data_IF_282404764634
#
_entry.id   IF_282404764634
#
_cell.length_a   1.000
_cell.length_b   1.000
_cell.length_c   1.000
_cell.angle_alpha   90.00
_cell.angle_beta   90.00
_cell.angle_gamma   90.00
#
_symmetry.space_group_name_H-M   'P 1'
#
loop_
_entity.id
_entity.type
_entity.pdbx_description
1 polymer ?
#
# COMPACT_ATOMS: atom_id res chain seq x y z
N UNK A 1 2.67 16.33 11.11
CA UNK A 1 4.14 16.07 11.16
C UNK A 1 4.89 16.82 10.49
N UNK A 2 5.80 17.01 11.10
CA UNK A 2 7.70 17.80 10.09
C UNK A 2 8.21 16.80 9.11
N UNK A 3 8.77 17.40 8.53
CA UNK A 3 8.92 16.64 7.15
C UNK A 3 10.66 15.32 7.82
N UNK A 4 11.22 15.80 8.94
CA UNK A 4 11.88 14.92 10.24
C UNK A 4 11.83 13.64 10.26
N UNK A 5 10.31 14.45 10.78
CA UNK A 5 9.80 13.02 11.71
C UNK A 5 8.41 12.11 10.75
N UNK A 6 8.40 12.68 9.67
CA UNK A 6 8.17 11.63 8.46
C UNK A 6 9.53 10.92 7.72
N UNK A 7 10.02 11.62 7.62
CA UNK A 7 11.44 10.58 7.18
C UNK A 7 11.85 9.48 8.13
N UNK A 8 11.53 9.84 9.06
CA UNK A 8 12.68 8.53 10.47
C UNK A 8 11.33 8.11 10.67
N UNK A 9 9.86 8.58 10.41
CA UNK A 9 8.86 7.05 10.29
C UNK A 9 9.00 6.04 8.67
N UNK A 10 9.22 6.89 7.87
CA UNK A 10 9.48 5.91 6.92
C UNK A 10 10.69 4.94 6.57
N UNK A 11 12.02 5.41 7.41
CA UNK A 11 12.79 4.26 7.39
C UNK A 11 13.07 3.73 8.67
N UNK A 12 11.97 3.97 9.53
CA UNK A 12 11.15 2.84 10.56
C UNK A 12 10.78 1.72 9.73
N UNK A 13 9.31 2.32 9.07
CA UNK A 13 8.67 0.98 8.19
C UNK A 13 9.67 -0.01 7.69
N UNK A 14 10.39 0.98 6.90
CA UNK A 14 11.64 -0.18 6.08
C UNK A 14 12.20 -1.24 7.11
N UNK A 15 12.49 -0.23 7.80
CA UNK A 15 13.64 -1.44 8.59
C UNK A 15 12.33 -2.16 9.72
N UNK A 16 11.19 -2.13 10.00
CA UNK A 16 9.95 -2.91 10.59
C UNK A 16 9.76 -4.20 9.18
N UNK A 17 9.70 -4.31 8.22
CA UNK A 17 9.27 -5.16 7.37
C UNK A 17 10.53 -5.60 6.80
N UNK A 18 11.77 -5.37 6.88
CA UNK A 18 12.70 -6.08 7.15
C UNK A 18 13.05 -6.76 8.18
N UNK A 19 12.81 -6.21 9.56
CA UNK A 19 12.93 -7.44 10.22
C UNK A 19 12.11 -8.51 10.13
N UNK A 20 10.81 -8.48 9.71
CA UNK A 20 9.25 -9.04 9.68
C UNK A 20 9.29 -9.73 8.42
N UNK A 21 10.10 -10.10 7.48
CA UNK A 21 10.21 -10.14 6.27
C UNK A 21 9.31 -11.62 6.14
N UNK A 22 10.17 -12.92 7.07
CA UNK A 22 10.54 -14.11 6.88
C UNK A 22 9.14 -14.58 7.22
N UNK A 23 8.70 -13.96 9.00
CA UNK A 23 7.40 -14.43 9.32
C UNK A 23 6.33 -13.98 8.45
N UNK A 24 6.50 -12.74 8.28
CA UNK A 24 5.30 -11.63 7.44
C UNK A 24 4.62 -12.41 5.79
N UNK A 25 5.97 -13.39 5.49
CA UNK A 25 5.66 -14.27 4.03
C UNK A 25 4.97 -15.29 4.85
N UNK A 26 5.52 -16.23 5.88
CA UNK A 26 4.50 -17.26 6.38
C UNK A 26 3.43 -17.19 6.54
N UNK A 27 2.85 -16.41 7.00
CA UNK A 27 1.65 -15.92 7.67
C UNK A 27 0.69 -15.10 7.00
N UNK A 28 1.05 -14.57 5.22
CA UNK A 28 0.67 -13.78 4.02
C UNK A 28 0.72 -14.73 2.91
N UNK A 29 0.38 -15.87 2.55
CA UNK A 29 0.44 -16.90 1.70
C UNK A 29 -0.95 -16.28 0.80
N UNK A 30 -2.16 -16.56 1.23
CA UNK A 30 -3.10 -16.40 0.41
C UNK A 30 -3.59 -14.97 0.41
N UNK A 31 -3.67 -14.59 -1.01
CA UNK A 31 -4.72 -13.74 -0.82
C UNK A 31 -6.01 -13.39 -0.22
N UNK A 32 -6.17 -12.45 -0.22
CA UNK A 32 -8.09 -11.89 0.41
C UNK A 32 -8.52 -11.82 -0.70
N UNK A 33 -9.59 -12.99 -0.36
CA UNK A 33 -10.77 -13.09 -1.56
C UNK A 33 -11.56 -11.90 -2.05
N UNK A 34 -11.91 -11.05 -1.08
CA UNK A 34 -12.20 -10.10 -0.80
C UNK A 34 -12.12 -8.92 -2.04
N UNK A 35 -10.83 -8.87 -2.78
CA UNK A 35 -10.05 -8.20 -3.72
C UNK A 35 -10.22 -9.06 -5.51
N UNK A 36 -10.20 -10.07 -5.38
CA UNK A 36 -10.26 -10.75 -6.38
C UNK A 36 -11.01 -10.13 -7.29
N UNK A 37 -12.03 -9.47 -7.41
CA UNK A 37 -12.93 -8.66 -8.49
C UNK A 37 -11.96 -7.16 -8.61
N UNK A 38 -10.88 -6.82 -8.27
CA UNK A 38 -9.93 -6.11 -9.14
C UNK A 38 -8.94 -6.95 -9.88
N UNK A 39 -8.59 -7.64 -10.33
CA UNK A 39 -8.45 -8.56 -11.35
C UNK A 39 -9.36 -8.17 -12.96
N UNK A 40 -10.83 -7.80 -12.59
CA UNK A 40 -11.18 -7.40 -14.15
C UNK A 40 -10.45 -6.40 -14.62
N UNK A 41 -9.46 -5.56 -14.54
CA UNK A 41 -9.39 -4.45 -14.75
C UNK A 41 -7.94 -4.85 -15.63
N UNK A 42 -7.22 -6.01 -15.43
CA UNK A 42 -6.00 -6.24 -16.28
C UNK A 42 -6.74 -7.02 -17.39
N UNK A 43 -5.75 -6.55 -18.90
CA UNK A 43 -5.51 -7.43 -20.05
C UNK A 43 -4.80 -7.77 -20.44
N UNK A 44 -4.87 -8.87 -21.44
CA UNK A 44 -3.65 -9.32 -22.00
C UNK A 44 -2.92 -8.19 -22.73
N UNK A 45 -1.82 -8.51 -22.54
CA UNK A 45 -0.49 -7.31 -22.91
C UNK A 45 -0.30 -6.10 -22.25
N UNK A 46 -0.62 -6.16 -20.89
CA UNK A 46 -0.62 -5.01 -20.05
C UNK A 46 0.14 -4.50 -19.25
N UNK A 47 1.12 -3.52 -18.95
CA UNK A 47 2.16 -3.44 -18.13
C UNK A 47 1.57 -3.49 -17.03
N UNK A 48 1.74 -3.97 -15.94
CA UNK A 48 1.42 -3.90 -14.71
C UNK A 48 2.35 -3.75 -13.41
N UNK A 49 2.20 -2.85 -12.47
CA UNK A 49 3.17 -2.55 -11.42
C UNK A 49 2.32 -2.67 -10.59
N UNK A 50 2.46 -3.79 -9.33
CA UNK A 50 2.64 -4.37 -8.13
C UNK A 50 3.36 -3.09 -7.18
N UNK A 51 2.64 -1.94 -6.48
CA UNK A 51 3.78 -1.31 -5.46
C UNK A 51 3.43 -1.19 -4.35
N UNK A 52 4.64 -1.91 -3.62
CA UNK A 52 4.62 -2.54 -2.37
C UNK A 52 4.15 -3.94 -2.10
N UNK A 53 5.27 -4.51 -2.75
CA UNK A 53 4.35 -5.88 -3.31
C UNK A 53 4.47 -6.63 -2.25
N UNK A 54 5.30 -6.46 -1.67
CA UNK A 54 5.36 -7.58 -0.33
C UNK A 54 6.36 -8.54 -0.95
N UNK A 55 5.71 -9.59 -0.40
CA UNK A 55 5.92 -11.35 -1.15
C UNK A 55 5.55 -11.36 -2.25
N UNK A 56 5.37 -10.30 -3.24
CA UNK A 56 4.66 -10.85 -4.52
C UNK A 56 3.50 -11.70 -4.50
N UNK A 57 2.58 -12.15 -3.70
CA UNK A 57 1.43 -12.46 -3.38
C UNK A 57 0.36 -11.92 -4.90
N UNK A 58 0.08 -10.79 -4.92
CA UNK A 58 -0.58 -10.35 -5.47
C UNK A 58 -0.53 -10.94 -7.02
N UNK A 59 0.67 -11.27 -7.59
CA UNK A 59 0.16 -12.03 -8.52
C UNK A 59 -0.04 -13.41 -9.26
N UNK A 60 -0.47 -13.90 -7.55
CA UNK A 60 -1.21 -14.94 -8.20
C UNK A 60 -3.03 -14.69 -8.48
N UNK A 61 -3.24 -13.35 -8.73
CA UNK A 61 -4.41 -13.39 -9.42
C UNK A 61 -4.33 -12.78 -10.71
N UNK A 62 -2.59 -13.33 -11.54
CA UNK A 62 -2.49 -12.80 -12.48
C UNK A 62 -1.96 -14.19 -13.37
N UNK A 63 -1.85 -15.18 -12.71
CA UNK A 63 -1.14 -16.42 -13.20
C UNK A 63 -1.49 -16.72 -14.49
N UNK A 64 -2.73 -16.39 -15.08
CA UNK A 64 -3.49 -17.46 -16.35
C UNK A 64 -3.19 -16.08 -17.15
N UNK A 65 -2.61 -14.81 -16.76
CA UNK A 65 -2.93 -13.56 -17.41
C UNK A 65 -1.37 -13.18 -18.38
N UNK A 66 -1.84 -13.43 -19.69
CA UNK A 66 -0.46 -12.66 -20.51
C UNK A 66 0.28 -10.98 -20.18
N UNK A 67 0.46 -10.67 -19.44
CA UNK A 67 0.94 -9.46 -18.70
C UNK A 67 2.24 -9.35 -18.54
N UNK A 68 2.49 -8.07 -18.47
CA UNK A 68 4.60 -7.86 -18.21
C UNK A 68 3.76 -7.00 -17.06
N UNK A 69 4.70 -8.25 -15.07
CA UNK A 69 3.91 -8.17 -14.42
C UNK A 69 5.80 -7.65 -13.47
N UNK A 70 5.46 -6.28 -12.54
CA UNK A 70 6.76 -5.50 -12.13
C UNK A 70 5.84 -5.53 -10.88
N UNK A 71 6.53 -6.22 -9.49
CA UNK A 71 6.48 -5.95 -8.58
C UNK A 71 7.69 -4.59 -7.91
N UNK A 72 7.22 -3.99 -7.10
CA UNK A 72 8.75 -3.35 -6.02
C UNK A 72 8.35 -3.03 -4.60
N UNK A 73 9.30 -2.83 -3.75
CA UNK A 73 8.95 -2.77 -2.30
C UNK A 73 10.43 -2.46 -2.20
N UNK A 74 10.42 -2.02 -0.61
CA UNK A 74 11.64 -1.56 -0.36
C UNK A 74 12.65 -2.84 0.52
N UNK A 75 11.50 -3.63 0.95
CA UNK A 75 12.71 -4.71 2.10
C UNK A 75 12.95 -5.41 0.87
N UNK A 76 14.49 -5.78 0.95
CA UNK A 76 15.43 -6.66 0.36
C UNK A 76 15.10 -7.85 0.40
N UNK A 77 14.62 -8.30 1.87
CA UNK A 77 14.09 -9.66 1.87
C UNK A 77 13.09 -10.07 1.67
N UNK A 78 11.71 -9.46 1.73
CA UNK A 78 10.52 -9.62 0.88
C UNK A 78 10.71 -9.70 -0.65
N UNK A 79 11.80 -9.30 -1.25
CA UNK A 79 11.65 -9.07 -2.76
C UNK A 79 12.76 -10.15 -3.06
N UNK A 80 13.58 -10.64 -2.72
CA UNK A 80 14.59 -11.69 -2.59
C UNK A 80 13.30 -13.06 -2.35
N UNK A 81 12.38 -12.48 -1.50
CA UNK A 81 11.61 -14.07 -1.37
C UNK A 81 10.54 -14.47 -2.25
N UNK A 82 10.04 -13.11 -2.83
CA UNK A 82 9.00 -12.91 -4.23
C UNK A 82 10.26 -12.95 -5.25
N UNK A 83 11.27 -13.15 -5.49
CA UNK A 83 12.12 -13.55 -6.89
C UNK A 83 12.35 -15.09 -6.82
N UNK A 84 12.26 -15.65 -5.25
CA UNK A 84 12.79 -17.28 -5.41
C UNK A 84 11.22 -17.85 -5.69
N UNK A 85 10.34 -16.72 -5.10
CA UNK A 85 8.97 -17.74 -5.58
C UNK A 85 7.94 -17.89 -6.63
N UNK A 86 8.60 -16.80 -8.08
CA UNK A 86 8.24 -16.64 -8.84
C UNK A 86 9.09 -16.90 -10.05
N UNK A 87 10.34 -17.58 -9.76
CA UNK A 87 11.46 -17.60 -10.65
C UNK A 87 11.33 -17.84 -11.78
N UNK A 88 10.21 -19.19 -12.19
CA UNK A 88 9.53 -19.58 -13.18
C UNK A 88 8.64 -18.95 -14.08
N UNK A 89 8.84 -17.39 -14.01
CA UNK A 89 7.54 -16.98 -14.58
C UNK A 89 8.58 -16.15 -15.35
N UNK A 90 8.73 -15.67 -16.45
CA UNK A 90 10.07 -14.83 -17.31
C UNK A 90 9.31 -13.53 -17.50
N UNK A 91 8.02 -13.10 -17.38
CA UNK A 91 7.52 -12.29 -17.33
C UNK A 91 7.04 -11.23 -16.19
N UNK A 92 7.58 -11.78 -15.21
CA UNK A 92 7.28 -11.51 -13.49
C UNK A 92 8.67 -10.93 -13.14
N UNK A 93 9.06 -9.30 -12.92
CA UNK A 93 10.13 -8.94 -12.47
C UNK A 93 9.83 -8.42 -10.73
N UNK A 94 10.88 -8.72 -9.85
CA UNK A 94 10.74 -7.62 -8.46
C UNK A 94 11.93 -7.20 -8.24
N UNK A 95 11.56 -5.93 -7.64
CA UNK A 95 12.80 -4.83 -7.54
C UNK A 95 12.37 -4.31 -6.35
N UNK A 96 13.90 -4.15 -5.77
CA UNK A 96 14.13 -3.60 -4.20
C UNK A 96 13.83 -1.68 -5.14
N UNK A 97 12.54 -0.63 -4.66
CA UNK A 97 12.53 0.50 -5.49
C UNK A 97 11.72 1.21 -4.14
N UNK A 98 11.70 2.48 -4.07
CA UNK A 98 11.10 3.15 -3.08
C UNK A 98 9.16 3.87 -4.24
N UNK A 99 8.05 3.79 -3.31
CA UNK A 99 6.97 4.21 -3.74
C UNK A 99 6.63 5.23 -4.08
N UNK A 100 7.70 6.31 -3.43
CA UNK A 100 8.08 7.40 -3.57
C UNK A 100 8.78 8.39 -4.95
N UNK A 101 9.46 7.38 -5.19
CA UNK A 101 10.05 7.50 -6.79
C UNK A 101 10.78 6.28 -7.07
N UNK A 102 10.27 5.99 -8.06
CA UNK A 102 9.85 4.55 -8.45
C UNK A 102 11.06 4.61 -9.67
N UNK A 103 11.52 5.57 -9.77
CA UNK A 103 12.76 5.51 -11.38
C UNK A 103 12.12 4.71 -12.42
N UNK A 104 11.10 4.35 -12.95
CA UNK A 104 10.22 4.57 -14.02
C UNK A 104 10.21 5.50 -14.93
N UNK A 105 10.03 4.89 -16.11
CA UNK A 105 9.81 6.21 -17.56
C UNK A 105 8.62 7.25 -17.14
N UNK A 106 8.16 8.21 -17.46
CA UNK A 106 6.70 8.36 -17.33
C UNK A 106 5.53 7.50 -18.67
N UNK A 107 4.45 7.56 -18.11
CA UNK A 107 3.54 6.42 -19.44
C UNK A 107 4.21 5.59 -18.87
N UNK A 108 4.51 4.56 -18.36
CA UNK A 108 5.19 2.97 -18.61
C UNK A 108 4.31 2.15 -18.39
N UNK A 109 3.16 2.26 -17.05
CA UNK A 109 2.33 1.04 -17.28
C UNK A 109 0.69 1.59 -17.51
N UNK A 110 0.26 0.50 -17.65
CA UNK A 110 -0.85 0.32 -18.04
C UNK A 110 -1.82 0.58 -16.51
N UNK A 111 -1.84 -0.24 -16.09
CA UNK A 111 -2.30 -0.26 -13.99
C UNK A 111 -1.14 -0.60 -13.19
N UNK A 112 -1.45 0.18 -12.21
CA UNK A 112 -0.86 -0.28 -10.81
C UNK A 112 -1.31 -0.17 -9.74
N UNK A 113 -1.61 -1.40 -9.60
CA UNK A 113 -1.85 -1.79 -7.98
C UNK A 113 -1.06 -1.39 -6.69
N UNK A 114 -1.88 -0.54 -5.64
CA UNK A 114 -1.31 -0.39 -4.50
C UNK A 114 -1.92 -0.97 -3.33
N UNK A 115 -1.82 -2.60 -3.07
CA UNK A 115 -2.64 -2.81 -2.33
C UNK A 115 -1.77 -2.86 -0.70
N UNK A 116 -2.61 -2.30 -0.06
CA UNK A 116 -2.67 -2.14 1.68
C UNK A 116 -0.77 -1.54 1.82
N UNK A 117 -0.78 -0.73 0.92
CA UNK A 117 0.51 0.25 1.15
C UNK A 117 0.30 1.42 1.54
N UNK A 118 -0.88 2.63 0.90
CA UNK A 118 -0.57 3.98 1.40
C UNK A 118 -0.80 4.38 2.41
N UNK A 119 -1.50 3.46 2.76
CA UNK A 119 -1.45 3.94 4.52
C UNK A 119 -0.42 4.02 5.21
N UNK A 120 0.63 2.63 5.27
CA UNK A 120 1.46 2.96 5.72
C UNK A 120 3.19 3.78 5.11
N UNK A 121 2.74 4.79 4.48
CA UNK A 121 3.48 5.81 4.47
C UNK A 121 3.02 7.00 4.97
N UNK A 122 3.95 7.70 6.26
CA UNK A 122 3.68 8.70 6.89
C UNK A 122 3.84 10.32 6.16
N UNK A 123 2.64 10.80 6.88
CA UNK A 123 2.22 12.26 6.48
C UNK A 123 1.55 12.68 4.95
N UNK A 124 0.73 13.31 4.97
CA UNK A 124 -0.23 13.39 3.77
C UNK A 124 0.73 13.91 2.56
N UNK A 125 1.80 14.63 2.64
CA UNK A 125 3.23 15.22 1.57
C UNK A 125 3.73 13.48 0.88
N UNK A 126 3.81 12.93 1.68
CA UNK A 126 4.32 12.10 1.05
C UNK A 126 3.82 10.80 0.51
N UNK A 127 2.21 10.43 1.39
CA UNK A 127 1.05 9.89 0.48
C UNK A 127 1.12 10.61 -0.80
N UNK A 128 1.19 11.91 -0.91
CA UNK A 128 0.89 12.52 -2.17
C UNK A 128 1.63 12.56 -3.22
N UNK A 129 2.88 12.87 -2.38
CA UNK A 129 4.23 12.30 -3.40
C UNK A 129 4.01 11.19 -4.24
N UNK A 130 3.80 10.00 -3.55
CA UNK A 130 3.69 8.57 -4.09
C UNK A 130 2.45 8.43 -5.12
N UNK A 131 1.52 9.13 -4.79
CA UNK A 131 0.01 9.31 -5.64
C UNK A 131 0.19 9.69 -7.01
N UNK A 132 1.45 10.93 -7.06
CA UNK A 132 1.82 11.66 -8.08
C UNK A 132 2.96 11.19 -8.69
N UNK A 133 3.60 10.08 -8.30
CA UNK A 133 4.62 9.19 -8.81
C UNK A 133 3.85 8.08 -9.69
N UNK A 134 2.93 7.36 -9.17
CA UNK A 134 1.83 6.99 -9.84
C UNK A 134 0.88 7.21 -10.76
N UNK A 135 0.71 8.84 -10.50
CA UNK A 135 0.00 9.48 -12.20
C UNK A 135 0.85 9.70 -12.74
N UNK A 136 2.61 9.94 -12.91
CA UNK A 136 3.89 10.24 -13.23
C UNK A 136 3.83 8.99 -14.55
N UNK A 137 4.26 7.51 -13.79
CA UNK A 137 4.58 6.33 -14.57
C UNK A 137 2.93 5.71 -14.52
N UNK A 138 1.66 6.02 -14.84
CA UNK A 138 0.11 5.77 -15.68
C UNK A 138 0.62 6.15 -17.22
N UNK A 139 0.57 5.36 -17.55
CA UNK A 139 -0.06 5.59 -19.45
C UNK A 139 -1.66 6.66 -19.12
N UNK A 140 -1.70 7.30 -20.48
CA UNK A 140 -3.00 8.02 -20.24
C UNK A 140 -4.21 7.04 -20.24
N UNK A 141 -5.20 7.70 -19.36
CA UNK A 141 -6.67 6.61 -18.81
C UNK A 141 -6.02 5.25 -18.67
N UNK A 142 -4.73 5.27 -17.77
CA UNK A 142 -4.21 3.84 -16.98
C UNK A 142 -4.97 4.12 -15.38
N UNK A 143 -5.09 2.88 -14.78
CA UNK A 143 -5.48 2.67 -13.48
C UNK A 143 -4.44 2.66 -12.86
N UNK A 144 -5.16 3.33 -11.39
CA UNK A 144 -4.64 2.77 -9.94
C UNK A 144 -5.60 2.20 -9.47
N UNK A 145 -5.24 0.88 -9.18
CA UNK A 145 -6.46 0.24 -8.09
C UNK A 145 -5.43 0.02 -6.40
N UNK A 146 -6.33 0.93 -5.78
CA UNK A 146 -5.66 0.62 -4.39
C UNK A 146 -6.40 0.21 -3.00
N UNK A 147 -6.01 -0.42 -2.02
CA UNK A 147 -6.82 -0.44 -0.56
C UNK A 147 -5.78 -0.26 0.36
N UNK A 148 -6.85 0.18 1.19
CA UNK A 148 -5.90 0.58 2.62
C UNK A 148 -7.27 -0.34 3.84
N UNK A 149 -6.20 -0.38 4.88
CA UNK A 149 -7.32 -0.97 6.03
C UNK A 149 -7.88 -0.10 6.57
N UNK A 150 -9.42 -0.54 6.78
CA UNK A 150 -10.12 0.09 7.40
C UNK A 150 -9.62 0.00 9.12
N UNK A 151 -9.21 0.68 9.25
CA UNK A 151 -8.62 1.28 10.59
C UNK A 151 -9.94 1.37 12.10
N UNK A 152 -10.88 2.04 11.16
CA UNK A 152 -12.23 2.53 12.21
C UNK A 152 -12.77 1.15 12.58
N UNK A 153 -12.26 -0.01 13.57
CA UNK A 153 -12.79 -0.83 13.97
C UNK A 153 -12.50 -0.52 15.65
N UNK A 154 -13.76 -1.38 16.12
CA UNK A 154 -13.34 -1.73 17.69
C UNK A 154 -12.45 -1.80 18.04
N UNK A 155 -11.18 -2.77 17.60
CA UNK A 155 -10.15 -3.39 17.81
C UNK A 155 -9.09 -2.15 17.65
N UNK A 156 -8.83 -1.36 16.98
CA UNK A 156 -7.90 -0.56 16.57
C UNK A 156 -8.67 1.26 17.01
N UNK A 157 -10.01 1.23 17.70
CA UNK A 157 -9.96 2.80 17.67
C UNK A 157 -9.67 3.05 18.84
N UNK A 158 -9.06 1.95 20.07
CA UNK A 158 -8.63 2.64 20.85
C UNK A 158 -7.51 3.30 20.57
N UNK A 159 -6.47 2.48 20.14
CA UNK A 159 -5.39 3.07 19.59
C UNK A 159 -5.62 4.84 19.38
N UNK A 160 -5.74 4.70 17.99
CA UNK A 160 -6.39 5.82 17.23
C UNK A 160 -6.22 6.95 18.31
N UNK A 161 -7.68 6.63 19.18
CA UNK A 161 -8.54 7.70 20.58
C UNK A 161 -7.15 8.10 21.23
N UNK A 162 -6.56 7.09 21.43
CA UNK A 162 -5.30 7.75 22.73
C UNK A 162 -4.37 8.43 21.91
N UNK A 163 -3.70 8.04 20.67
CA UNK A 163 -2.57 8.85 20.04
C UNK A 163 -3.77 10.68 19.74
N UNK A 164 -4.89 10.49 19.43
CA UNK A 164 -6.05 11.76 19.13
C UNK A 164 -5.71 12.79 20.80
N UNK A 165 -6.18 12.02 21.84
CA UNK A 165 -6.61 12.83 23.22
C UNK A 165 -4.96 13.39 23.54
N UNK A 166 -4.02 12.59 23.44
CA UNK A 166 -2.50 12.83 23.66
C UNK A 166 -2.39 13.78 23.07
N UNK A 167 -2.74 14.24 21.67
CA UNK A 167 -2.59 15.41 20.91
C UNK A 167 -2.64 16.65 21.38
N UNK A 168 -4.37 16.60 21.76
CA UNK A 168 -5.18 16.73 22.48
C UNK A 168 -4.31 18.36 23.50
N UNK A 169 -4.42 16.71 24.41
CA UNK A 169 -4.51 17.21 26.45
C UNK A 169 -2.59 17.62 26.18
N UNK A 170 -1.99 17.42 25.62
CA UNK A 170 -0.14 17.67 25.46
C UNK A 170 0.08 18.23 24.50
N UNK A 171 -0.22 19.41 23.49
CA UNK A 171 0.74 20.16 22.73
C UNK A 171 1.94 19.26 22.74
N UNK A 172 2.47 18.92 21.52
CA UNK A 172 4.18 18.67 21.15
C UNK A 172 4.41 17.18 21.72
N UNK A 173 3.17 16.76 22.63
CA UNK A 173 3.55 15.13 23.31
C UNK A 173 3.43 13.86 22.30
N UNK A 174 3.04 13.94 20.62
CA UNK A 174 3.10 12.96 20.08
C UNK A 174 3.60 13.77 18.67
N UNK A 175 4.74 13.25 17.75
CA UNK A 175 4.89 13.43 16.37
C UNK A 175 4.32 12.54 15.08
N UNK A 176 2.98 12.19 15.64
CA UNK A 176 1.95 11.37 14.67
C UNK A 176 1.18 12.77 13.91
N UNK A 177 0.34 12.83 12.95
CA UNK A 177 -0.46 13.43 12.65
C UNK A 177 -1.87 12.59 13.81
N UNK A 178 -3.33 13.16 13.24
CA UNK A 178 -4.30 12.76 13.74
C UNK A 178 -4.41 11.59 12.79
N UNK A 179 -5.26 10.36 13.53
CA UNK A 179 -5.39 9.52 12.86
C UNK A 179 -3.99 8.56 12.33
N UNK A 180 -2.84 8.72 12.85
CA UNK A 180 -2.00 7.90 13.02
C UNK A 180 -1.96 6.93 13.95
N UNK A 181 -1.23 5.99 14.16
CA UNK A 181 -1.62 5.05 15.12
C UNK A 181 -0.18 3.87 14.79
N UNK A 182 -0.51 2.87 15.78
CA UNK A 182 0.96 1.94 15.70
C UNK A 182 0.02 0.39 16.23
N UNK A 183 0.66 -0.16 14.90
CA UNK A 183 -0.44 -1.36 14.96
C UNK A 183 0.98 -2.64 15.67
N UNK A 184 0.84 -3.62 16.79
CA UNK A 184 1.54 -4.29 17.20
C UNK A 184 1.59 -5.43 16.08
N UNK A 185 3.08 -5.89 15.37
CA UNK A 185 3.79 -7.48 14.92
C UNK A 185 4.03 -7.87 16.01
N UNK A 186 3.70 -9.24 16.82
CA UNK A 186 4.00 -10.04 17.45
C UNK A 186 4.97 -11.30 16.70
N UNK A 187 6.27 -11.01 16.90
CA UNK A 187 7.26 -12.00 16.35
C UNK A 187 7.12 -13.70 16.78
N UNK A 188 7.65 -14.63 16.28
CA UNK A 188 7.73 -15.78 16.72
C UNK A 188 8.48 -16.14 18.24
N UNK A 189 9.66 -14.71 18.26
CA UNK A 189 10.33 -15.29 19.73
C UNK A 189 10.02 -13.92 20.60
N UNK A 190 8.28 -13.99 20.56
CA UNK A 190 7.45 -12.79 21.45
C UNK A 190 7.91 -11.86 21.13
N UNK A 191 9.29 -11.03 20.76
CA UNK A 191 9.26 -9.64 20.68
C UNK A 191 7.89 -9.03 19.43
N UNK A 192 7.55 -8.05 20.05
CA UNK A 192 6.82 -7.08 19.35
C UNK A 192 7.28 -6.04 18.53
N UNK A 193 7.11 -5.51 17.30
CA UNK A 193 7.29 -3.85 16.53
C UNK A 193 6.16 -3.55 16.60
N UNK A 194 6.02 -2.19 16.52
CA UNK A 194 5.13 -1.26 16.59
C UNK A 194 5.09 -0.85 15.24
N UNK A 195 4.20 -1.20 14.34
CA UNK A 195 4.17 -0.97 12.88
C UNK A 195 3.13 0.42 12.37
N UNK A 196 4.00 1.63 11.69
CA UNK A 196 2.92 2.95 12.01
C UNK A 196 2.20 2.63 10.70
N UNK A 197 0.70 2.90 11.07
CA UNK A 197 -0.16 3.20 9.95
C UNK A 197 -1.10 4.58 10.23
N UNK A 198 -1.90 5.00 9.18
CA UNK A 198 -2.22 5.79 9.42
C UNK A 198 -4.22 5.50 9.07
N UNK A 199 -4.85 5.78 9.37
CA UNK A 199 -6.64 5.33 9.47
C UNK A 199 -6.91 6.54 8.46
N UNK A 200 -7.01 5.90 7.10
CA UNK A 200 -7.97 6.25 6.25
C UNK A 200 -9.53 6.55 6.68
N UNK A 201 -10.25 7.51 6.17
CA UNK A 201 -11.73 7.96 6.24
C UNK A 201 -11.90 7.62 4.25
N UNK A 202 -12.99 7.23 3.91
CA UNK A 202 -13.34 7.41 2.59
C UNK A 202 -13.16 8.65 1.91
N UNK A 203 -14.03 9.23 2.44
CA UNK A 203 -14.05 11.19 2.42
C UNK A 203 -12.26 11.70 1.99
N UNK A 204 -11.23 11.23 3.34
CA UNK A 204 -10.05 11.55 3.16
C UNK A 204 -8.91 10.75 1.81
N UNK A 205 -9.39 9.37 1.92
CA UNK A 205 -8.78 8.69 0.68
C UNK A 205 -9.38 9.70 -0.91
N UNK A 206 -10.69 9.70 -1.08
CA UNK A 206 -11.10 10.52 -2.38
C UNK A 206 -10.39 11.98 -2.42
N UNK A 207 -10.26 12.78 -1.33
CA UNK A 207 -9.57 13.85 -1.41
C UNK A 207 -8.18 13.55 -2.02
N UNK A 208 -7.15 12.80 -1.03
CA UNK A 208 -6.08 13.03 -1.70
C UNK A 208 -5.72 12.36 -2.69
N UNK A 209 -6.92 11.28 -3.55
CA UNK A 209 -6.29 10.45 -4.85
C UNK A 209 -6.88 11.71 -5.56
N UNK A 210 -7.57 12.32 -5.48
CA UNK A 210 -8.02 13.52 -6.74
C UNK A 210 -7.26 14.80 -6.31
N UNK A 211 -6.86 15.17 -5.45
CA UNK A 211 -5.37 15.88 -5.18
C UNK A 211 -4.20 15.81 -6.07
N UNK A 212 -4.45 14.58 -6.37
CA UNK A 212 -3.06 13.71 -7.10
C UNK A 212 -3.57 13.88 -8.50
N UNK A 213 -4.81 14.16 -9.30
CA UNK A 213 -5.24 14.48 -10.22
C UNK A 213 -5.99 13.30 -10.98
N UNK A 214 -6.17 12.17 -10.12
CA UNK A 214 -7.35 11.11 -10.64
C UNK A 214 -8.18 11.46 -11.15
N UNK A 215 -8.95 10.95 -11.70
CA UNK A 215 -10.37 10.45 -11.95
C UNK A 215 -11.03 9.52 -11.41
N UNK A 216 -12.03 9.43 -9.90
CA UNK A 216 -12.53 8.04 -9.30
C UNK A 216 -13.37 7.62 -9.70
N UNK A 217 -13.40 6.34 -10.30
CA UNK A 217 -14.03 5.70 -11.04
C UNK A 217 -15.12 4.73 -9.66
N UNK A 218 -14.71 4.26 -8.68
CA UNK A 218 -15.31 3.73 -7.76
C UNK A 218 -14.51 3.73 -6.74
N UNK A 219 -15.37 3.90 -5.34
CA UNK A 219 -14.41 4.04 -3.91
C UNK A 219 -15.73 3.45 -3.69
N UNK A 220 -15.15 2.17 -2.29
CA UNK A 220 -16.31 1.23 -1.76
C UNK A 220 -15.78 0.57 -0.32
N UNK A 221 -16.43 0.15 0.18
CA UNK A 221 -15.51 -1.30 1.01
C UNK A 221 -15.20 -2.31 0.36
N UNK A 222 -14.16 -3.46 0.68
CA UNK A 222 -14.90 -4.55 0.20
C UNK A 222 -15.58 -5.44 0.47
N UNK A 223 -15.80 -6.33 0.15
CA UNK A 223 -17.30 -7.28 0.56
C UNK A 223 -16.50 -8.54 1.60
N UNK A 224 -16.31 -8.63 2.67
CA UNK A 224 -15.94 -9.49 3.16
C UNK A 224 -17.12 -10.17 4.31
N UNK A 225 -17.19 -11.51 4.00
CA UNK A 225 -17.90 -12.57 4.43
C UNK A 225 -17.52 -12.37 6.51
N UNK A 226 -18.45 -11.49 7.12
CA UNK A 226 -18.12 -11.56 8.68
C UNK A 226 -17.14 -11.21 9.40
N UNK A 227 -16.01 -10.32 8.05
CA UNK A 227 -15.35 -9.54 9.16
C UNK A 227 -15.29 -8.10 8.12
N UNK A 228 -14.84 -6.61 8.68
CA UNK A 228 -15.13 -5.96 8.69
C UNK A 228 -14.18 -5.26 7.07
N UNK A 229 -14.86 -4.59 6.14
CA UNK A 229 -14.05 -5.04 5.23
C UNK A 229 -12.80 -3.67 5.09
N UNK A 230 -12.08 -3.80 4.39
CA UNK A 230 -11.10 -2.37 3.38
C UNK A 230 -11.85 -1.58 2.98
N UNK A 231 -10.87 -0.38 2.64
CA UNK A 231 -11.75 0.26 1.85
C UNK A 231 -10.54 0.03 0.56
N UNK A 232 -11.31 0.35 -0.24
CA UNK A 232 -10.83 0.30 -2.07
C UNK A 232 -11.06 1.50 -2.69
N UNK A 233 -10.50 1.73 -4.04
CA UNK A 233 -10.36 3.07 -4.53
C UNK A 233 -9.69 2.14 -5.77
N UNK A 234 -10.74 2.76 -7.27
CA UNK A 234 -10.57 2.35 -8.80
C UNK A 234 -10.28 4.42 -9.01
N UNK A 235 -9.22 4.31 -9.63
CA UNK A 235 -9.40 5.65 -10.04
C UNK A 235 -8.28 5.73 -11.79
N UNK A 236 -8.56 6.79 -12.23
CA UNK A 236 -8.30 6.74 -13.82
C UNK A 236 -7.37 7.85 -14.11
N UNK A 237 -6.06 7.97 -14.49
CA UNK A 237 -5.26 8.88 -14.94
C UNK A 237 -6.13 9.62 -15.89
N UNK A 238 -6.23 10.71 -15.73
CA UNK A 238 -6.97 11.98 -16.91
C UNK A 238 -5.79 12.07 -18.42
N UNK A 239 -6.86 12.34 -19.53
CA UNK A 239 -6.14 12.71 -20.66
C UNK A 239 -5.87 13.92 -19.96
N UNK A 240 -4.25 14.31 -20.29
CA UNK A 240 -4.41 15.44 -20.77
C UNK A 240 -4.40 16.31 -21.80
#
# INVERSE_FOLDING_TARGET
MKDKEARDLLEKTKKDYEEIAEHFSETRVRLWKDIIFLVDFVKDGDKVLDLGCGNGRLFELFRDKKIDYIGIDLSKKLIEIARDKYKDYPNVKFLVRDALDTGFDENSFDLVYSIALLHQIPSKKYRLQSLNEVNRILKSEGFLILTVWNLWQKKYMRNILKTFFLKIKIPGSTKLDFKDTFIPWKKRNGTTINRYYHAFTIKELRKIVKEAAFKIINIGYTKRNNKKPNIFLIAQKKVN
#
